data_IF_594153585642
#
_entry.id   IF_594153585642
#
_cell.length_a   1.000
_cell.length_b   1.000
_cell.length_c   1.000
_cell.angle_alpha   90.00
_cell.angle_beta   90.00
_cell.angle_gamma   90.00
#
_symmetry.space_group_name_H-M   'P 1'
#
loop_
_entity.id
_entity.type
_entity.pdbx_description
1 polymer ?
#
# COMPACT_ATOMS: atom_id res chain seq x y z
N UNK A 1 4.98 -23.55 -20.12
CA UNK A 1 4.57 -22.72 -18.99
C UNK A 1 3.45 -21.96 -19.47
N UNK A 2 2.41 -22.08 -19.03
CA UNK A 2 0.92 -21.28 -19.50
C UNK A 2 1.22 -19.46 -19.32
N UNK A 3 1.18 -19.06 -20.44
CA UNK A 3 1.16 -17.75 -20.10
C UNK A 3 -0.20 -16.86 -19.70
N UNK A 4 -0.11 -16.12 -18.80
CA UNK A 4 -1.31 -15.63 -17.94
C UNK A 4 -1.78 -14.97 -19.20
N UNK A 5 -2.91 -15.50 -19.07
CA UNK A 5 -4.19 -15.27 -20.30
C UNK A 5 -3.66 -13.49 -20.32
N UNK A 6 -3.69 -13.15 -21.75
CA UNK A 6 -3.95 -11.92 -22.09
C UNK A 6 -4.72 -11.14 -21.14
N UNK A 7 -5.79 -11.15 -20.71
CA UNK A 7 -7.04 -10.55 -20.58
C UNK A 7 -6.44 -10.10 -18.90
N UNK A 8 -5.19 -10.92 -18.50
CA UNK A 8 -5.02 -10.70 -17.21
C UNK A 8 -4.05 -9.28 -17.09
N UNK A 9 -3.09 -9.85 -18.01
CA UNK A 9 -2.33 -8.73 -18.36
C UNK A 9 -2.69 -7.29 -18.05
N UNK A 10 -3.99 -7.04 -19.30
CA UNK A 10 -4.58 -5.95 -19.40
C UNK A 10 -6.00 -5.19 -18.18
N UNK A 11 -6.09 -6.47 -17.33
CA UNK A 11 -6.69 -6.14 -16.43
C UNK A 11 -5.76 -5.69 -15.36
N UNK A 12 -4.14 -6.09 -15.17
CA UNK A 12 -2.98 -5.66 -14.23
C UNK A 12 -3.17 -4.27 -14.66
N UNK A 13 -2.67 -3.96 -16.07
CA UNK A 13 -2.64 -2.50 -15.97
C UNK A 13 -3.67 -1.41 -16.21
N UNK A 14 -4.66 -1.57 -16.31
CA UNK A 14 -5.52 -0.74 -16.20
C UNK A 14 -5.71 -0.99 -14.43
N UNK A 15 -5.49 -1.70 -13.71
CA UNK A 15 -5.48 -1.15 -11.86
C UNK A 15 -4.25 -0.39 -11.94
N UNK A 16 -3.28 -0.91 -12.40
CA UNK A 16 -1.66 -0.04 -11.83
C UNK A 16 -2.17 1.15 -12.21
N UNK A 17 -2.83 1.88 -13.83
CA UNK A 17 -2.85 2.99 -14.19
C UNK A 17 -4.44 3.85 -12.97
N UNK A 18 -5.65 3.06 -12.63
CA UNK A 18 -6.17 3.80 -12.01
C UNK A 18 -5.41 3.76 -10.11
N UNK A 19 -4.31 3.09 -9.86
CA UNK A 19 -3.41 3.33 -8.25
C UNK A 19 -3.06 4.21 -8.75
N UNK A 20 -2.18 4.39 -9.86
CA UNK A 20 -1.47 5.59 -10.04
C UNK A 20 -2.16 6.94 -9.70
N UNK A 21 -3.44 7.53 -10.89
CA UNK A 21 -4.59 8.53 -10.57
C UNK A 21 -4.58 8.38 -9.22
N UNK A 22 -5.20 7.73 -8.43
CA UNK A 22 -5.63 7.29 -6.48
C UNK A 22 -4.34 7.98 -6.06
N UNK A 23 -3.09 7.14 -6.06
CA UNK A 23 -1.99 8.22 -5.95
C UNK A 23 -1.58 9.67 -5.21
N UNK A 24 -2.13 10.13 -7.18
CA UNK A 24 -1.48 11.96 -7.66
C UNK A 24 -2.73 12.04 -6.87
N UNK A 25 -3.74 11.98 -6.65
CA UNK A 25 -4.96 12.61 -5.76
C UNK A 25 -4.58 13.00 -4.40
N UNK A 26 -4.42 11.65 -3.73
CA UNK A 26 -4.17 11.36 -2.52
C UNK A 26 -3.10 12.55 -2.17
N UNK A 27 -2.02 12.56 -3.18
CA UNK A 27 -0.84 13.73 -2.85
C UNK A 27 -1.15 15.29 -2.75
N UNK A 28 -1.74 15.29 -4.06
CA UNK A 28 -2.64 16.68 -3.69
C UNK A 28 -3.00 17.01 -2.79
N UNK A 29 -4.25 16.17 -2.14
CA UNK A 29 -5.08 16.31 -0.72
C UNK A 29 -3.94 16.31 0.27
N UNK A 30 -2.96 15.88 0.29
CA UNK A 30 -1.92 15.94 1.56
C UNK A 30 -1.27 17.33 1.16
N UNK A 31 -0.85 17.84 0.45
CA UNK A 31 -0.29 19.46 0.18
C UNK A 31 -1.30 20.21 0.67
N UNK A 32 -2.69 20.22 0.34
CA UNK A 32 -3.92 21.12 0.48
C UNK A 32 -4.29 21.07 2.01
N UNK A 33 -4.35 20.12 2.62
CA UNK A 33 -4.31 19.89 3.92
C UNK A 33 -3.33 20.18 4.80
N UNK A 34 -1.91 20.04 4.34
CA UNK A 34 -0.73 20.69 4.68
C UNK A 34 -0.57 22.46 4.64
N UNK A 35 -1.01 23.04 3.68
CA UNK A 35 -1.62 24.66 3.31
C UNK A 35 -2.39 25.30 4.32
N UNK A 36 -3.67 24.23 4.33
CA UNK A 36 -4.77 24.79 5.07
C UNK A 36 -4.21 24.66 7.31
N UNK A 37 -3.39 24.01 7.56
CA UNK A 37 -2.02 23.76 8.41
C UNK A 37 -1.63 24.85 9.06
N UNK A 38 -0.92 25.59 7.57
CA UNK A 38 0.06 25.83 8.18
C UNK A 38 -0.82 27.80 8.31
N UNK A 39 -2.27 27.66 7.43
CA UNK A 39 -2.43 28.77 7.69
C UNK A 39 -3.30 28.74 8.67
N UNK A 40 -4.02 27.68 9.07
CA UNK A 40 -4.52 27.82 10.71
C UNK A 40 -3.63 28.38 11.86
N UNK A 41 -2.73 27.71 11.40
CA UNK A 41 -1.26 28.25 12.88
C UNK A 41 -1.07 29.66 12.74
N UNK A 42 -0.74 30.37 11.44
CA UNK A 42 -0.86 31.87 11.65
C UNK A 42 -1.86 32.68 12.09
N UNK A 43 -3.07 32.17 12.01
CA UNK A 43 -4.29 32.92 13.11
C UNK A 43 -4.39 32.73 14.22
N UNK A 44 -3.74 31.27 14.95
CA UNK A 44 -4.23 30.97 15.94
C UNK A 44 -2.59 31.56 16.92
N UNK A 45 -1.59 32.01 16.20
CA UNK A 45 -0.63 32.28 16.59
C UNK A 45 -0.91 34.29 16.86
N UNK A 46 -1.61 34.82 16.04
CA UNK A 46 -2.36 36.56 16.16
C UNK A 46 -3.12 36.74 16.78
N UNK A 47 -3.42 35.38 17.64
CA UNK A 47 -4.64 35.63 18.59
C UNK A 47 -4.50 35.62 20.41
N UNK A 48 -3.53 35.15 20.35
CA UNK A 48 -2.16 34.79 21.92
C UNK A 48 -2.07 35.89 22.85
N UNK A 49 -2.34 37.30 22.82
CA UNK A 49 -1.59 38.64 23.41
C UNK A 49 -2.83 39.23 23.51
N UNK A 50 -3.47 38.46 24.59
CA UNK A 50 -4.18 39.27 26.09
C UNK A 50 -3.50 38.87 27.33
N UNK A 51 -3.22 39.95 27.52
CA UNK A 51 -2.69 39.70 28.91
C UNK A 51 -3.42 40.46 29.93
N UNK A 52 -4.06 39.90 30.43
CA UNK A 52 -5.07 40.00 31.51
C UNK A 52 -4.44 40.67 33.15
N UNK A 53 -4.23 41.92 33.04
CA UNK A 53 -3.66 42.50 34.19
C UNK A 53 -4.72 42.63 34.91
N UNK A 54 -4.88 42.14 36.32
CA UNK A 54 -5.71 42.53 37.40
C UNK A 54 -5.27 43.28 38.43
N UNK A 55 -5.31 44.73 37.86
CA UNK A 55 -5.71 45.76 38.71
C UNK A 55 -6.60 45.75 39.96
N UNK A 56 -5.84 45.12 41.26
CA UNK A 56 -6.63 45.20 42.53
C UNK A 56 -6.45 46.44 43.15
N UNK A 57 -7.59 47.32 42.41
CA UNK A 57 -7.83 48.62 42.96
C UNK A 57 -8.48 48.86 44.47
N UNK A 58 -7.38 48.60 45.67
CA UNK A 58 -7.88 49.32 47.03
C UNK A 58 -9.06 50.43 47.15
N UNK A 59 -10.18 49.74 47.09
CA UNK A 59 -10.84 51.06 47.78
C UNK A 59 -11.38 51.51 49.56
N UNK A 60 -11.43 52.82 49.47
CA UNK A 60 -11.33 53.29 50.52
C UNK A 60 -12.30 52.38 51.56
N UNK A 61 -12.10 52.63 53.07
CA UNK A 61 -13.45 52.18 54.67
C UNK A 61 -13.69 53.46 54.73
N UNK A 62 -15.32 53.41 54.50
CA UNK A 62 -16.37 54.25 54.93
C UNK A 62 -16.47 53.90 56.32
N UNK A 63 -15.77 55.75 56.94
CA UNK A 63 -16.71 55.29 58.79
C UNK A 63 -18.09 55.10 58.84
N UNK A 64 -18.25 53.87 60.08
CA UNK A 64 -20.01 53.67 60.47
C UNK A 64 -19.56 54.58 61.89
N UNK A 65 -20.41 55.94 61.55
CA UNK A 65 -21.49 56.43 62.43
C UNK A 65 -22.06 55.15 63.19
N UNK A 66 -22.15 55.31 64.42
CA UNK A 66 -23.24 54.11 65.93
C UNK A 66 -24.75 55.18 65.60
N UNK A 67 -25.57 53.90 64.89
CA UNK A 67 -26.85 54.20 64.56
C UNK A 67 -27.80 53.02 64.99
N UNK A 68 -28.54 53.15 65.84
CA UNK A 68 -29.45 52.00 66.31
C UNK A 68 -30.54 51.71 65.58
N UNK A 69 -30.08 50.11 64.48
CA UNK A 69 -31.26 49.47 64.07
C UNK A 69 -30.76 47.79 64.07
N UNK A 70 -31.25 47.19 65.13
CA UNK A 70 -30.49 46.32 65.75
C UNK A 70 -31.24 44.75 64.50
N UNK A 71 -32.19 45.01 64.12
CA UNK A 71 -33.25 44.21 63.80
C UNK A 71 -33.10 43.56 62.19
N UNK A 72 -33.58 45.04 61.82
CA UNK A 72 -33.36 44.52 60.46
C UNK A 72 -32.24 44.67 59.11
N UNK A 73 -30.85 45.06 60.07
CA UNK A 73 -29.73 44.38 59.49
C UNK A 73 -28.69 43.47 59.53
N UNK A 74 -29.72 42.44 60.86
CA UNK A 74 -29.17 41.12 60.93
C UNK A 74 -30.14 40.58 60.00
N UNK A 75 -31.26 40.77 59.75
CA UNK A 75 -32.10 39.95 58.74
C UNK A 75 -31.69 40.09 57.49
N UNK A 76 -30.90 41.24 57.06
CA UNK A 76 -30.41 40.96 55.42
C UNK A 76 -29.24 40.69 55.71
N UNK A 77 -28.54 40.67 56.47
CA UNK A 77 -26.82 39.89 56.64
C UNK A 77 -27.45 38.45 56.61
N UNK A 78 -28.22 37.96 57.46
CA UNK A 78 -28.41 36.66 56.93
C UNK A 78 -29.35 35.93 56.04
N UNK A 79 -29.89 37.05 54.96
CA UNK A 79 -30.24 36.59 53.80
C UNK A 79 -29.03 36.75 53.05
N UNK A 80 -28.46 37.71 53.00
CA UNK A 80 -27.35 37.48 52.45
C UNK A 80 -26.17 36.67 52.54
N UNK A 81 -25.89 35.93 53.50
CA UNK A 81 -25.07 34.96 53.87
C UNK A 81 -26.00 33.71 53.70
N UNK A 82 -26.91 33.22 53.46
CA UNK A 82 -27.84 32.29 52.74
C UNK A 82 -27.88 32.57 51.15
N UNK A 83 -27.76 33.70 51.07
CA UNK A 83 -27.70 33.79 49.37
C UNK A 83 -26.26 33.29 48.59
N UNK A 84 -25.51 33.75 49.70
CA UNK A 84 -23.98 33.10 48.98
C UNK A 84 -23.41 32.23 49.59
N UNK A 85 -24.08 31.12 50.31
CA UNK A 85 -23.71 30.01 50.44
C UNK A 85 -24.57 28.91 49.75
N UNK A 86 -25.77 29.27 49.26
CA UNK A 86 -26.61 28.85 48.10
C UNK A 86 -25.84 29.18 46.65
N UNK A 87 -25.10 30.13 46.56
CA UNK A 87 -24.39 30.42 45.31
C UNK A 87 -22.97 29.19 45.06
N UNK A 88 -22.37 29.38 46.51
CA UNK A 88 -21.10 28.36 46.34
C UNK A 88 -21.11 27.16 46.33
N UNK A 89 -22.75 26.12 46.55
CA UNK A 89 -23.05 25.30 46.35
C UNK A 89 -23.46 25.12 45.10
N UNK A 90 -23.64 25.91 44.30
CA UNK A 90 -23.89 25.29 43.25
C UNK A 90 -22.74 25.88 42.28
N UNK A 91 -22.07 26.49 42.53
CA UNK A 91 -20.40 27.05 42.03
C UNK A 91 -20.02 24.94 42.30
N UNK A 92 -20.15 24.58 43.57
CA UNK A 92 -19.31 23.68 43.62
C UNK A 92 -20.10 22.25 42.96
N UNK A 93 -21.66 21.84 42.53
CA UNK A 93 -21.88 21.41 41.55
C UNK A 93 -22.15 21.45 40.18
N UNK A 94 -21.78 22.80 39.93
CA UNK A 94 -21.15 23.11 38.17
C UNK A 94 -20.00 22.34 38.31
N UNK A 95 -18.77 22.66 38.50
CA UNK A 95 -17.52 22.34 38.38
C UNK A 95 -17.81 20.59 38.99
N UNK A 96 -18.63 20.19 39.41
CA UNK A 96 -18.41 18.74 39.94
C UNK A 96 -19.00 18.11 39.03
N UNK A 97 -20.10 18.76 37.87
CA UNK A 97 -20.86 18.03 36.95
C UNK A 97 -19.97 18.26 35.83
N UNK A 98 -18.94 19.13 35.51
CA UNK A 98 -18.01 19.86 34.13
C UNK A 98 -17.18 19.07 34.33
N UNK A 99 -16.26 18.39 35.47
CA UNK A 99 -15.30 17.30 35.45
C UNK A 99 -15.75 16.15 35.29
N UNK A 100 -17.10 15.65 35.77
CA UNK A 100 -17.86 14.16 35.30
C UNK A 100 -17.79 14.28 34.06
N UNK A 101 -18.69 15.19 33.37
CA UNK A 101 -18.51 15.23 32.11
C UNK A 101 -17.00 15.05 31.30
N UNK A 102 -16.29 15.75 31.36
CA UNK A 102 -15.03 15.85 30.91
C UNK A 102 -14.61 14.41 30.79
N UNK A 103 -14.58 13.80 32.62
CA UNK A 103 -14.15 12.35 32.41
C UNK A 103 -14.69 11.38 32.12
N UNK A 104 -16.26 10.99 31.44
CA UNK A 104 -17.13 10.55 30.35
C UNK A 104 -16.32 10.58 29.48
N UNK A 105 -15.96 11.74 28.78
CA UNK A 105 -16.10 12.11 27.64
C UNK A 105 -14.55 11.55 27.34
N UNK A 106 -13.57 11.66 27.78
CA UNK A 106 -12.20 11.18 27.82
C UNK A 106 -11.93 9.80 27.96
N UNK A 107 -13.00 9.08 29.14
CA UNK A 107 -12.98 7.61 28.81
C UNK A 107 -13.73 7.21 27.65
N UNK A 108 -14.61 7.75 27.04
CA UNK A 108 -15.13 7.30 25.69
C UNK A 108 -14.31 7.22 24.57
N UNK A 109 -13.63 8.37 25.04
CA UNK A 109 -12.23 8.54 23.57
C UNK A 109 -11.19 7.52 23.86
N UNK A 110 -10.89 7.24 24.63
CA UNK A 110 -9.86 6.21 25.88
C UNK A 110 -10.41 4.26 25.21
N UNK A 111 -11.54 4.18 25.30
CA UNK A 111 -11.97 2.89 24.67
C UNK A 111 -12.16 2.94 23.07
N UNK A 112 -12.42 3.97 22.97
CA UNK A 112 -12.30 3.90 21.17
C UNK A 112 -11.03 3.68 20.65
N UNK A 113 -10.04 4.54 21.13
CA UNK A 113 -8.66 4.39 20.93
C UNK A 113 -7.96 3.45 21.34
N UNK A 114 -8.67 2.69 22.14
CA UNK A 114 -7.95 1.07 22.50
C UNK A 114 -8.50 -0.21 21.60
N UNK A 115 -9.82 0.14 21.33
CA UNK A 115 -10.85 -0.78 20.38
C UNK A 115 -10.19 -0.65 18.53
N UNK A 116 -9.61 1.02 18.65
CA UNK A 116 -8.98 0.85 17.30
C UNK A 116 -7.49 0.22 17.16
N UNK A 117 -6.89 0.40 18.49
CA UNK A 117 -5.78 -0.13 18.84
C UNK A 117 -5.36 -1.18 18.63
N UNK A 118 -6.35 -2.39 18.98
CA UNK A 118 -6.91 -3.68 19.27
C UNK A 118 -6.83 -4.01 18.22
N UNK A 119 -7.68 -3.61 16.94
CA UNK A 119 -8.39 -3.64 15.38
C UNK A 119 -6.69 -3.57 14.65
N UNK A 120 -6.50 -2.50 14.82
CA UNK A 120 -5.16 -2.56 13.44
C UNK A 120 -3.67 -3.43 14.26
N UNK A 121 -3.72 -3.80 15.54
CA UNK A 121 -2.65 -4.79 15.03
C UNK A 121 -3.04 -6.67 14.94
N UNK A 122 -4.27 -6.43 15.07
CA UNK A 122 -4.59 -7.39 14.31
C UNK A 122 -4.72 -7.31 12.62
N UNK A 123 -5.34 -6.63 11.95
CA UNK A 123 -4.86 -6.77 10.92
C UNK A 123 -3.35 -6.41 10.57
N UNK A 124 -2.65 -5.99 11.29
CA UNK A 124 -1.06 -6.15 10.71
C UNK A 124 -0.47 -7.31 10.80
N UNK A 125 -1.18 -8.33 12.18
CA UNK A 125 -0.55 -9.35 12.11
C UNK A 125 -0.96 -10.40 10.76
N UNK A 126 -2.62 -10.13 10.36
CA UNK A 126 -3.18 -10.87 9.54
C UNK A 126 -2.07 -10.28 8.14
N UNK A 127 -1.71 -9.36 7.92
CA UNK A 127 -1.20 -8.58 6.59
C UNK A 127 0.42 -9.02 6.90
N UNK A 128 1.08 -9.88 7.99
CA UNK A 128 2.29 -10.17 7.75
C UNK A 128 2.30 -11.56 7.78
N UNK A 129 1.35 -12.05 8.07
CA UNK A 129 1.48 -14.00 7.84
C UNK A 129 0.93 -13.87 6.59
N UNK A 130 0.36 -13.14 5.81
CA UNK A 130 -0.36 -12.84 4.28
C UNK A 130 1.06 -12.92 3.43
N UNK A 131 2.02 -11.73 4.16
CA UNK A 131 3.41 -11.47 3.32
C UNK A 131 4.20 -12.92 3.08
N UNK A 132 4.30 -13.25 4.39
CA UNK A 132 5.40 -14.42 4.76
C UNK A 132 4.96 -15.53 4.06
N UNK A 133 3.29 -15.58 3.85
CA UNK A 133 2.81 -16.55 2.75
C UNK A 133 3.13 -16.41 1.24
N UNK A 134 3.43 -15.21 0.92
CA UNK A 134 3.30 -15.10 -0.21
C UNK A 134 5.07 -15.05 -0.88
N UNK A 135 5.97 -14.58 0.23
CA UNK A 135 7.64 -14.97 0.00
C UNK A 135 7.90 -16.30 -0.41
N UNK A 136 6.94 -17.40 0.73
CA UNK A 136 7.29 -18.51 0.54
C UNK A 136 6.76 -19.08 -1.12
N UNK A 137 5.65 -18.75 -1.51
CA UNK A 137 5.18 -18.92 -2.92
C UNK A 137 5.87 -18.54 -3.84
N UNK A 138 6.88 -17.52 -3.76
CA UNK A 138 7.47 -16.57 -4.95
C UNK A 138 9.10 -17.51 -4.88
N UNK A 139 9.21 -17.74 -3.48
CA UNK A 139 10.51 -18.58 -3.67
C UNK A 139 10.35 -20.06 -4.34
N UNK A 140 9.44 -20.51 -3.99
CA UNK A 140 9.32 -22.15 -4.90
C UNK A 140 8.74 -21.73 -6.59
N UNK A 141 8.20 -20.63 -6.95
CA UNK A 141 8.24 -20.06 -8.14
C UNK A 141 9.59 -19.98 -8.66
N UNK A 142 10.94 -18.85 -7.86
CA UNK A 142 12.31 -19.04 -8.09
C UNK A 142 12.68 -19.98 -8.32
N UNK A 143 12.53 -21.22 -7.35
CA UNK A 143 13.48 -22.50 -7.56
C UNK A 143 12.89 -23.23 -8.98
N UNK A 144 11.53 -23.15 -9.21
CA UNK A 144 10.94 -23.73 -10.65
C UNK A 144 11.36 -22.88 -11.53
N UNK A 145 11.97 -21.86 -11.34
CA UNK A 145 12.33 -20.82 -12.83
C UNK A 145 13.61 -21.12 -13.21
N UNK A 146 14.61 -21.14 -11.92
CA UNK A 146 16.13 -21.53 -11.64
C UNK A 146 15.84 -23.65 -12.65
N UNK A 147 15.62 -24.24 -12.29
CA UNK A 147 15.02 -25.62 -13.09
C UNK A 147 14.79 -25.43 -14.07
N UNK A 148 13.89 -24.80 -14.64
CA UNK A 148 13.54 -24.80 -15.80
C UNK A 148 14.69 -24.13 -16.94
N UNK A 149 15.18 -22.69 -16.24
CA UNK A 149 15.93 -22.47 -17.13
C UNK A 149 17.58 -23.33 -17.11
N UNK A 150 17.52 -24.56 -15.93
CA UNK A 150 18.87 -25.36 -16.56
C UNK A 150 18.13 -26.73 -17.29
N UNK A 151 17.12 -26.66 -17.26
CA UNK A 151 16.68 -28.01 -18.54
C UNK A 151 16.65 -27.10 -19.50
N UNK A 152 16.07 -26.07 -19.98
CA UNK A 152 16.54 -25.06 -21.16
C UNK A 152 17.86 -25.03 -21.48
N UNK A 153 18.89 -24.56 -20.75
CA UNK A 153 20.01 -24.79 -21.44
C UNK A 153 21.16 -25.60 -21.08
N UNK A 154 20.26 -26.85 -20.88
CA UNK A 154 21.06 -28.60 -21.88
C UNK A 154 20.11 -28.92 -23.24
N UNK A 155 19.57 -27.65 -23.60
CA UNK A 155 18.86 -27.69 -25.26
C UNK A 155 20.23 -27.45 -25.94
N UNK A 156 20.57 -28.27 -26.96
CA UNK A 156 22.03 -27.80 -27.68
C UNK A 156 21.75 -26.68 -28.89
N UNK A 157 22.33 -25.42 -28.17
CA UNK A 157 22.40 -24.51 -28.97
C UNK A 157 22.62 -24.94 -30.72
N UNK A 158 23.49 -25.71 -31.07
CA UNK A 158 23.91 -26.33 -32.29
C UNK A 158 23.16 -27.45 -32.56
N UNK A 159 21.79 -27.77 -32.08
CA UNK A 159 21.22 -28.64 -32.51
C UNK A 159 20.86 -28.26 -34.50
N UNK A 160 20.22 -27.11 -34.47
CA UNK A 160 20.13 -26.67 -36.14
C UNK A 160 20.84 -26.50 -36.70
N UNK A 161 22.27 -26.39 -36.21
CA UNK A 161 23.33 -26.28 -37.26
C UNK A 161 23.79 -27.51 -37.81
N UNK A 162 23.94 -28.32 -36.78
CA UNK A 162 24.18 -29.55 -37.02
C UNK A 162 23.04 -30.30 -38.58
N UNK A 163 21.94 -30.39 -37.93
CA UNK A 163 20.96 -31.21 -38.75
C UNK A 163 21.29 -30.09 -40.47
N UNK A 164 21.58 -28.72 -40.26
CA UNK A 164 21.70 -27.94 -41.83
C UNK A 164 23.15 -28.75 -42.06
N UNK A 165 24.02 -28.92 -41.82
CA UNK A 165 25.48 -29.80 -41.95
C UNK A 165 25.03 -30.78 -42.51
N UNK A 166 24.23 -31.90 -41.77
CA UNK A 166 23.65 -33.04 -42.70
C UNK A 166 23.11 -32.89 -43.95
N UNK A 167 22.13 -31.74 -43.81
CA UNK A 167 21.25 -31.80 -44.66
C UNK A 167 22.43 -31.36 -46.15
N UNK A 168 23.57 -30.61 -46.02
CA UNK A 168 24.41 -30.29 -46.82
C UNK A 168 25.15 -31.04 -47.45
N UNK A 169 25.81 -31.90 -46.36
CA UNK A 169 26.28 -33.10 -46.71
C UNK A 169 25.30 -34.25 -47.26
N UNK A 170 24.19 -34.22 -47.28
CA UNK A 170 23.10 -35.32 -47.60
C UNK A 170 23.17 -34.72 -49.46
N UNK A 171 23.14 -33.68 -49.23
CA UNK A 171 22.87 -33.17 -50.68
C UNK A 171 24.02 -32.85 -51.49
N UNK A 172 25.21 -33.07 -51.29
CA UNK A 172 26.65 -33.33 -51.65
C UNK A 172 26.73 -34.26 -52.20
N UNK A 173 26.50 -35.40 -51.36
CA UNK A 173 26.18 -37.23 -51.43
C UNK A 173 25.69 -37.52 -52.68
N UNK A 174 24.00 -37.04 -52.79
CA UNK A 174 23.04 -36.91 -53.85
C UNK A 174 23.74 -36.49 -55.11
N UNK A 175 24.34 -35.62 -54.80
CA UNK A 175 24.74 -34.53 -55.92
C UNK A 175 26.14 -35.60 -56.95
N UNK A 176 26.71 -36.30 -55.42
CA UNK A 176 28.03 -37.11 -56.01
C UNK A 176 27.36 -38.26 -56.88
N UNK A 177 26.62 -39.35 -56.16
CA UNK A 177 25.86 -40.14 -56.66
C UNK A 177 25.07 -39.84 -57.95
N UNK A 178 24.83 -38.92 -58.37
CA UNK A 178 24.05 -39.10 -59.58
C UNK A 178 25.31 -38.69 -60.62
N UNK A 179 26.83 -38.24 -60.61
CA UNK A 179 27.75 -37.76 -61.11
C UNK A 179 28.29 -39.63 -61.32
N UNK A 180 28.48 -40.32 -60.04
CA UNK A 180 28.84 -41.74 -60.51
C UNK A 180 27.73 -42.76 -61.80
N UNK A 181 26.67 -42.12 -61.25
CA UNK A 181 25.56 -42.98 -61.55
C UNK A 181 25.71 -42.89 -63.37
N UNK A 182 25.53 -41.55 -63.75
CA UNK A 182 26.31 -40.82 -65.18
C UNK A 182 27.42 -41.71 -65.81
N UNK A 183 28.61 -41.58 -64.85
CA UNK A 183 29.71 -42.60 -65.00
C UNK A 183 29.43 -43.78 -65.39
N UNK A 184 29.29 -44.28 -64.49
CA UNK A 184 28.91 -45.83 -64.46
C UNK A 184 28.36 -46.15 -65.85
N UNK A 185 26.78 -45.47 -66.23
CA UNK A 185 26.46 -45.69 -67.64
C UNK A 185 26.68 -45.35 -68.49
N UNK A 186 27.69 -44.15 -68.70
CA UNK A 186 28.50 -44.15 -69.99
C UNK A 186 29.63 -45.00 -70.50
N UNK A 187 30.02 -45.97 -69.04
CA UNK A 187 31.47 -46.76 -69.10
C UNK A 187 30.17 -48.62 -69.16
N UNK A 188 28.87 -48.83 -69.08
CA UNK A 188 28.87 -49.44 -69.20
C UNK A 188 28.33 -49.65 -70.77
N UNK A 189 27.67 -48.31 -71.48
CA UNK A 189 27.48 -48.27 -72.77
C UNK A 189 28.76 -48.41 -73.85
N UNK A 190 29.68 -48.04 -73.31
CA UNK A 190 30.89 -47.92 -73.91
C UNK A 190 31.22 -49.51 -73.65
N UNK A 191 31.33 -50.51 -72.97
CA UNK A 191 31.67 -51.96 -72.73
C UNK A 191 30.41 -52.89 -73.48
N UNK A 192 29.95 -52.49 -73.99
CA UNK A 192 28.54 -53.25 -74.22
C UNK A 192 27.37 -53.74 -73.13
N UNK A 193 27.93 -53.51 -71.83
CA UNK A 193 27.15 -54.25 -70.67
C UNK A 193 26.03 -53.44 -70.72
N UNK A 194 24.51 -54.21 -70.37
CA UNK A 194 23.75 -53.34 -70.15
C UNK A 194 23.49 -52.79 -68.58
N UNK A 195 23.18 -51.51 -68.77
CA UNK A 195 23.33 -50.60 -66.99
C UNK A 195 21.68 -51.24 -66.64
N UNK A 196 21.99 -52.02 -65.28
CA UNK A 196 21.04 -52.37 -64.27
C UNK A 196 20.39 -50.62 -64.09
N UNK A 197 19.02 -50.51 -64.80
CA UNK A 197 17.90 -49.03 -64.60
C UNK A 197 17.17 -49.96 -63.41
N UNK A 198 17.07 -48.47 -62.31
CA UNK A 198 16.23 -49.23 -61.15
C UNK A 198 14.92 -49.39 -61.47
N UNK A 199 14.21 -49.39 -62.50
CA UNK A 199 13.18 -50.25 -63.44
C UNK A 199 13.04 -51.32 -63.42
N UNK A 200 13.92 -52.10 -63.07
CA UNK A 200 13.80 -53.95 -62.98
C UNK A 200 13.65 -54.58 -61.55
N UNK A 201 13.81 -53.49 -60.75
CA UNK A 201 13.04 -54.07 -59.11
C UNK A 201 11.99 -53.96 -59.36
N UNK A 202 10.70 -53.91 -60.02
CA UNK A 202 9.37 -53.80 -60.02
C UNK A 202 8.95 -55.37 -60.54
N UNK A 203 9.61 -56.49 -60.49
CA UNK A 203 8.75 -57.68 -60.83
C UNK A 203 9.25 -58.64 -59.67
#
# INVERSE_FOLDING_TARGET
MDMPPIHMCAFLNHENERLKTKIINLKQHIKDLERKIAENNHEHVRSCSISIQTDIVAQPRPNLSTVKHSSDESIRLHRLLKAQNELLQKYENETSNERRELNSQSAGRTNEYERRLIQCKKEKEQAEQRAISAEKRMEKFSERYKRMEKELSILDENFFEEIEDLKYALQQANDLNREYEKTVQMLSTRLGISYPTTADKKK
#
